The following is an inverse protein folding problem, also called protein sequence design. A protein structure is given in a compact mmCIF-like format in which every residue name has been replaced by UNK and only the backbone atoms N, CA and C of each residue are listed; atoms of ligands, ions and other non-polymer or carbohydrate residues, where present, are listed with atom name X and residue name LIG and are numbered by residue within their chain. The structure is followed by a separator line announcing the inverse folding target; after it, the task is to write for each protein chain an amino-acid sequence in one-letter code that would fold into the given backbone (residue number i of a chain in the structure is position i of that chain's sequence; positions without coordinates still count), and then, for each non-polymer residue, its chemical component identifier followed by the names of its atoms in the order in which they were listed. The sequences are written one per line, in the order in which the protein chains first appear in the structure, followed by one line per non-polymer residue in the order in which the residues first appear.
data_IF_447736061964
#
_entry.id   IF_447736061964
#
_cell.length_a   1.000
_cell.length_b   1.000
_cell.length_c   1.000
_cell.angle_alpha   90.00
_cell.angle_beta   90.00
_cell.angle_gamma   90.00
#
_symmetry.space_group_name_H-M   'P 1'
#
loop_
_entity.id
_entity.type
_entity.pdbx_description
1 polymer ?
#
# COMPACT_ATOMS: atom_id res chain seq x y z
N UNK A 1 5.22 -2.62 9.33
CA UNK A 1 4.57 -3.92 9.20
C UNK A 1 5.06 -4.62 7.57
N UNK A 2 5.14 -5.81 7.95
CA UNK A 2 5.39 -6.71 7.07
C UNK A 2 4.43 -8.18 7.41
N UNK A 3 3.53 -8.29 5.87
CA UNK A 3 2.25 -9.34 6.25
C UNK A 3 2.52 -10.74 5.92
N UNK A 4 2.12 -11.67 7.38
CA UNK A 4 2.21 -13.19 7.37
C UNK A 4 1.38 -13.18 6.34
N UNK A 5 1.99 -13.74 5.08
CA UNK A 5 1.03 -14.29 3.90
C UNK A 5 0.65 -15.93 4.22
N UNK A 6 -0.71 -16.14 5.31
CA UNK A 6 -0.95 -17.71 5.39
C UNK A 6 -1.41 -18.11 3.97
N UNK A 7 -0.84 -20.25 3.77
CA UNK A 7 -1.11 -20.38 2.55
C UNK A 7 -2.61 -20.74 2.45
N UNK A 8 -3.01 -21.30 1.45
CA UNK A 8 -4.46 -21.32 1.59
C UNK A 8 -3.82 -22.97 0.83
N UNK A 9 -4.33 -23.72 0.67
CA UNK A 9 -4.42 -25.25 -0.53
C UNK A 9 -4.22 -24.11 -2.14
N UNK A 10 -3.51 -24.87 -2.86
CA UNK A 10 -4.03 -24.57 -4.49
C UNK A 10 -5.17 -24.93 -4.65
N UNK A 11 -5.91 -23.73 -5.08
CA UNK A 11 -7.15 -23.65 -5.47
C UNK A 11 -8.16 -23.47 -4.76
N UNK A 12 -8.38 -23.38 -3.68
CA UNK A 12 -9.32 -23.00 -2.62
C UNK A 12 -9.00 -21.03 -2.53
N UNK A 13 -8.43 -20.01 -3.04
CA UNK A 13 -8.07 -18.78 -3.45
C UNK A 13 -9.52 -18.63 -3.82
N UNK A 14 -10.36 -17.47 -2.91
CA UNK A 14 -11.74 -17.26 -3.50
C UNK A 14 -11.15 -16.04 -4.33
N UNK A 15 -9.85 -15.48 -4.21
CA UNK A 15 -9.63 -14.05 -5.17
C UNK A 15 -8.00 -14.09 -5.51
N UNK A 16 -7.62 -13.48 -6.63
CA UNK A 16 -6.43 -13.06 -7.23
C UNK A 16 -6.43 -11.92 -6.75
N UNK A 17 -5.69 -11.42 -6.52
CA UNK A 17 -5.15 -9.17 -6.99
C UNK A 17 -3.59 -9.58 -7.72
N UNK A 18 -3.49 -8.67 -8.43
CA UNK A 18 -2.37 -8.60 -9.63
C UNK A 18 -2.03 -7.02 -8.88
N UNK A 19 -0.93 -7.26 -8.64
CA UNK A 19 0.03 -5.51 -7.93
C UNK A 19 0.90 -5.14 -9.29
N UNK A 20 0.99 -4.21 -9.33
CA UNK A 20 2.63 -3.19 -9.59
C UNK A 20 2.60 -2.29 -9.90
N UNK A 21 3.76 -1.45 -9.90
CA UNK A 21 3.73 -0.23 -9.97
C UNK A 21 4.51 0.48 -11.19
N UNK A 22 4.04 1.81 -11.58
CA UNK A 22 4.28 2.91 -12.41
C UNK A 22 4.82 4.02 -11.53
N UNK A 23 5.27 5.13 -12.37
CA UNK A 23 5.59 6.19 -12.30
C UNK A 23 5.34 7.46 -13.19
N UNK A 24 4.47 8.30 -12.50
CA UNK A 24 4.12 10.03 -13.44
C UNK A 24 4.80 9.95 -14.54
N UNK A 25 6.05 10.07 -14.14
CA UNK A 25 7.21 11.20 -14.85
C UNK A 25 8.47 9.91 -14.48
N UNK A 26 8.77 9.02 -15.71
CA UNK A 26 10.42 8.18 -15.20
C UNK A 26 11.71 8.64 -15.21
N UNK A 27 12.30 10.26 -14.51
CA UNK A 27 12.49 11.63 -14.72
C UNK A 27 12.53 12.05 -12.98
N UNK A 28 13.88 12.70 -13.10
CA UNK A 28 14.23 13.31 -11.78
C UNK A 28 15.10 14.27 -12.06
N UNK A 29 14.61 15.49 -12.24
CA UNK A 29 14.89 16.72 -13.08
C UNK A 29 16.01 17.79 -11.93
N UNK A 30 16.84 17.70 -12.24
CA UNK A 30 17.73 18.31 -11.30
C UNK A 30 17.28 19.62 -11.22
N UNK A 31 17.12 20.58 -12.15
CA UNK A 31 15.94 21.97 -11.65
C UNK A 31 14.99 22.15 -10.80
N UNK A 32 14.15 21.07 -10.78
CA UNK A 32 13.15 20.18 -9.79
C UNK A 32 13.58 20.57 -8.07
N UNK A 33 14.59 19.28 -8.65
CA UNK A 33 15.22 19.15 -6.79
C UNK A 33 15.76 20.29 -6.54
N UNK A 34 16.54 21.45 -6.92
CA UNK A 34 17.41 22.40 -6.38
C UNK A 34 16.34 23.48 -6.30
N UNK A 35 14.55 23.26 -6.33
CA UNK A 35 13.83 24.35 -5.82
C UNK A 35 13.61 23.55 -4.75
N UNK A 36 13.47 24.07 -3.57
CA UNK A 36 12.99 24.07 -2.39
C UNK A 36 11.58 24.41 -2.11
N UNK A 37 11.09 23.44 -2.57
CA UNK A 37 9.52 23.29 -3.05
C UNK A 37 9.01 22.44 -2.40
N UNK A 38 6.94 22.44 -2.13
CA UNK A 38 6.39 21.50 -1.50
C UNK A 38 6.26 20.46 -2.90
N UNK A 39 6.26 20.78 -4.15
CA UNK A 39 5.85 20.41 -4.85
C UNK A 39 6.38 18.82 -5.28
N UNK A 40 4.87 17.98 -5.66
CA UNK A 40 5.71 16.77 -6.19
C UNK A 40 6.77 16.47 -6.90
N UNK A 41 7.99 16.02 -6.82
CA UNK A 41 8.85 16.02 -7.86
C UNK A 41 9.01 14.24 -8.42
N UNK A 42 8.48 13.71 -7.91
CA UNK A 42 8.36 12.04 -7.96
C UNK A 42 7.35 11.79 -7.44
N UNK A 43 6.70 10.57 -8.30
CA UNK A 43 5.40 9.81 -7.83
C UNK A 43 5.18 8.30 -8.52
N UNK A 44 4.94 7.44 -7.12
CA UNK A 44 4.83 6.53 -7.37
C UNK A 44 3.43 5.64 -7.16
N UNK A 45 3.29 5.22 -8.24
CA UNK A 45 1.69 5.01 -8.44
C UNK A 45 1.77 3.23 -8.41
N UNK A 46 0.80 2.94 -7.46
CA UNK A 46 0.66 1.05 -7.13
C UNK A 46 -0.52 0.77 -7.66
N UNK A 47 -0.33 0.07 -8.08
CA UNK A 47 -2.10 -0.14 -9.10
C UNK A 47 -2.39 -1.93 -8.78
N UNK A 48 -3.62 -2.02 -8.12
CA UNK A 48 -4.12 -3.20 -7.71
C UNK A 48 -5.42 -3.29 -8.64
N UNK A 49 -5.66 -5.02 -9.17
CA UNK A 49 -6.77 -5.68 -9.66
C UNK A 49 -6.89 -6.60 -9.80
N UNK A 50 -8.44 -6.89 -9.53
CA UNK A 50 -8.74 -8.77 -9.77
C UNK A 50 -8.46 -9.09 -10.81
N UNK A 51 -7.61 -10.47 -10.83
CA UNK A 51 -7.51 -11.09 -12.04
C UNK A 51 -7.97 -12.27 -11.96
N UNK A 52 -8.47 -12.84 -10.60
CA UNK A 52 -9.31 -13.87 -10.84
C UNK A 52 -10.22 -13.63 -9.60
N UNK A 53 -11.37 -14.31 -9.60
CA UNK A 53 -12.25 -14.46 -8.49
C UNK A 53 -13.33 -15.19 -8.63
N UNK A 54 -13.72 -15.94 -7.33
CA UNK A 54 -15.00 -16.73 -7.15
C UNK A 54 -16.00 -15.97 -7.58
N UNK A 55 -16.45 -14.56 -7.82
CA UNK A 55 -17.46 -14.04 -8.27
C UNK A 55 -16.83 -12.73 -8.92
N UNK A 56 -16.65 -13.03 -10.31
CA UNK A 56 -16.04 -12.43 -10.81
C UNK A 56 -16.64 -10.88 -11.10
N UNK A 57 -18.02 -10.87 -11.08
CA UNK A 57 -18.96 -9.82 -11.20
C UNK A 57 -19.12 -8.90 -9.86
N UNK A 58 -18.57 -9.59 -8.97
CA UNK A 58 -18.45 -8.94 -7.34
C UNK A 58 -16.93 -7.93 -7.10
N UNK A 59 -17.40 -6.60 -6.98
CA UNK A 59 -15.94 -6.38 -6.08
C UNK A 59 -15.94 -6.79 -4.56
N UNK A 60 -14.55 -6.28 -3.89
CA UNK A 60 -13.90 -6.82 -3.53
C UNK A 60 -13.36 -5.09 -2.61
N UNK A 61 -13.71 -5.46 -1.01
CA UNK A 61 -12.90 -4.63 -0.70
C UNK A 61 -11.72 -4.72 0.64
N UNK A 62 -10.94 -4.41 0.47
CA UNK A 62 -9.87 -4.59 1.56
C UNK A 62 -9.04 -4.03 2.25
N UNK A 63 -8.99 -4.16 3.61
CA UNK A 63 -8.35 -3.25 4.75
C UNK A 63 -7.00 -3.14 3.97
N UNK A 64 -6.37 -1.50 4.18
CA UNK A 64 -4.88 -1.20 3.62
C UNK A 64 -4.11 -0.81 4.51
N UNK A 65 -4.48 -0.60 5.91
CA UNK A 65 -3.94 -0.45 6.84
C UNK A 65 -2.59 -0.59 7.15
N UNK A 66 -1.59 0.47 6.91
CA UNK A 66 -0.18 0.10 6.77
C UNK A 66 0.55 -0.96 6.09
N UNK A 67 -0.40 -1.17 5.25
CA UNK A 67 0.29 -1.52 3.42
C UNK A 67 1.07 -0.36 2.84
N UNK A 68 1.58 -0.53 1.52
CA UNK A 68 1.93 -0.03 0.63
C UNK A 68 0.24 0.78 -0.61
N UNK A 69 -0.59 -0.06 0.28
CA UNK A 69 -1.77 0.39 -0.67
C UNK A 69 -2.50 1.26 0.44
N UNK A 70 -1.52 1.44 1.39
CA UNK A 70 -2.39 2.74 2.36
C UNK A 70 -1.85 4.46 1.90
N UNK A 71 -3.23 5.21 1.67
CA UNK A 71 -2.63 6.49 0.76
C UNK A 71 -1.69 7.40 1.91
N UNK A 72 -0.62 7.82 1.05
CA UNK A 72 0.46 8.70 1.86
C UNK A 72 0.14 9.77 1.82
N UNK A 73 -0.61 10.83 2.76
CA UNK A 73 -0.67 11.75 3.32
C UNK A 73 -0.22 12.80 4.46
N UNK A 74 1.35 12.89 4.65
CA UNK A 74 1.95 13.52 5.94
C UNK A 74 1.08 15.09 6.25
N UNK A 75 1.27 15.59 5.50
CA UNK A 75 0.58 16.71 5.57
C UNK A 75 -0.82 16.97 6.00
N UNK A 76 -1.37 15.59 5.92
CA UNK A 76 -2.22 15.58 6.97
C UNK A 76 -2.61 15.09 8.50
N UNK A 77 -1.21 14.19 8.81
CA UNK A 77 -1.05 14.03 9.60
C UNK A 77 -1.35 12.45 9.61
N UNK A 78 -1.46 12.01 8.34
CA UNK A 78 -1.17 10.96 7.77
C UNK A 78 0.38 10.14 7.98
N UNK A 79 0.38 9.06 7.97
CA UNK A 79 1.46 8.10 8.30
C UNK A 79 2.66 7.74 6.54
N UNK A 80 3.25 8.38 6.62
CA UNK A 80 4.03 8.62 5.68
C UNK A 80 4.54 7.00 4.94
N UNK A 81 4.24 5.75 4.45
CA UNK A 81 4.08 4.95 4.59
C UNK A 81 5.60 4.24 3.91
N UNK A 82 6.19 5.16 2.55
CA UNK A 82 7.26 5.29 2.32
C UNK A 82 8.36 5.09 3.20
N UNK A 83 8.56 6.06 4.23
CA UNK A 83 9.39 6.36 5.57
C UNK A 83 9.34 5.01 5.83
N UNK A 84 8.15 4.17 6.07
CA UNK A 84 8.60 3.12 7.17
C UNK A 84 8.57 1.95 5.93
N UNK A 85 9.53 2.15 5.33
CA UNK A 85 10.48 1.38 4.02
C UNK A 85 9.05 0.36 3.44
N UNK A 86 8.24 0.98 3.07
CA UNK A 86 7.13 0.24 1.87
C UNK A 86 7.86 -0.45 0.49
N UNK A 87 8.49 0.71 0.08
CA UNK A 87 9.28 0.73 -1.29
C UNK A 87 10.94 0.05 -0.94
N UNK A 88 11.03 -1.06 -0.33
CA UNK A 88 12.10 -0.92 0.69
C UNK A 88 13.03 -0.15 1.67
N UNK A 89 14.72 -0.16 0.69
CA UNK A 89 15.50 1.04 1.33
C UNK A 89 15.31 2.48 0.24
N UNK A 90 14.70 2.59 -0.36
CA UNK A 90 14.35 4.01 -1.40
C UNK A 90 15.13 3.70 -2.73
N UNK A 91 15.70 4.82 -3.28
CA UNK A 91 15.94 4.73 -4.69
C UNK A 91 17.52 4.37 -4.78
N UNK A 92 17.60 2.89 -5.63
CA UNK A 92 19.34 2.75 -5.80
C UNK A 92 19.85 3.05 -7.07
N UNK A 93 20.80 3.86 -7.47
CA UNK A 93 21.44 3.83 -8.20
C UNK A 93 22.01 2.78 -9.03
N UNK A 94 21.65 2.26 -10.64
CA UNK A 94 22.37 1.12 -10.88
C UNK A 94 23.96 1.45 -11.84
N UNK A 95 24.25 2.36 -11.98
CA UNK A 95 25.21 2.88 -12.87
C UNK A 95 25.52 4.17 -12.63
N UNK A 96 26.08 4.48 -11.28
CA UNK A 96 27.01 5.32 -10.84
C UNK A 96 28.43 5.47 -11.50
N UNK A 97 28.32 6.72 -12.41
CA UNK A 97 29.73 7.11 -12.93
C UNK A 97 30.85 7.15 -12.20
N UNK A 98 30.57 7.37 -10.94
CA UNK A 98 31.86 7.19 -10.46
C UNK A 98 32.34 6.15 -9.27
N UNK A 99 31.50 5.00 -9.87
CA UNK A 99 31.78 3.51 -9.19
C UNK A 99 31.31 3.28 -7.61
N UNK A 100 30.74 4.65 -7.14
CA UNK A 100 30.11 4.83 -6.11
C UNK A 100 28.84 4.31 -5.54
N UNK A 101 28.70 3.50 -5.06
CA UNK A 101 27.23 3.20 -4.52
C UNK A 101 26.11 3.90 -3.66
N UNK A 102 25.33 4.45 -4.50
CA UNK A 102 24.14 5.68 -4.16
C UNK A 102 23.07 5.23 -4.30
N UNK A 103 22.22 5.33 -3.33
CA UNK A 103 21.21 5.41 -2.73
C UNK A 103 20.42 6.48 -2.30
N UNK A 104 19.42 6.61 -1.97
CA UNK A 104 18.35 8.18 -1.97
C UNK A 104 17.05 7.04 -0.84
N UNK A 105 17.61 6.88 0.50
CA UNK A 105 16.57 6.52 0.85
C UNK A 105 15.10 7.08 1.42
N UNK A 106 14.37 6.17 0.93
CA UNK A 106 12.82 6.87 1.66
C UNK A 106 12.62 6.73 3.12
N UNK A 107 13.72 6.44 3.98
CA UNK A 107 13.08 5.83 5.56
C UNK A 107 13.30 4.66 5.84
N UNK A 108 13.64 4.13 6.85
CA UNK A 108 13.14 2.61 7.71
C UNK A 108 12.25 2.89 9.14
N UNK A 109 11.48 3.73 9.14
CA UNK A 109 11.09 3.76 10.58
C UNK A 109 10.54 2.95 10.91
N UNK A 110 10.74 2.72 12.51
CA UNK A 110 9.53 1.86 13.49
C UNK A 110 8.67 2.80 14.07
N UNK A 111 7.35 3.00 13.87
CA UNK A 111 6.81 4.22 14.41
C UNK A 111 6.07 3.52 15.40
N UNK A 112 6.61 3.68 16.82
CA UNK A 112 5.78 3.81 18.37
C UNK A 112 5.02 4.57 18.52
N UNK A 113 3.74 4.53 18.04
CA UNK A 113 2.49 5.52 17.95
C UNK A 113 1.92 5.23 19.64
N UNK A 114 1.40 6.08 20.29
CA UNK A 114 0.75 6.15 21.70
C UNK A 114 -0.75 5.80 21.20
N UNK A 115 -1.21 4.94 22.36
CA UNK A 115 -2.69 4.44 22.13
C UNK A 115 -3.20 5.51 21.96
N UNK A 116 -4.24 5.52 20.56
CA UNK A 116 -5.22 6.65 20.22
C UNK A 116 -6.84 6.51 20.76
N UNK A 117 -7.59 7.70 21.40
CA UNK A 117 -8.88 6.97 21.19
C UNK A 117 -9.42 6.09 20.47
N UNK A 118 -10.32 5.79 21.01
CA UNK A 118 -11.13 4.11 19.71
C UNK A 118 -9.94 3.36 18.68
N UNK A 119 -8.87 2.90 19.07
CA UNK A 119 -7.75 2.31 19.00
C UNK A 119 -8.25 0.81 18.68
N UNK A 120 -9.29 0.72 19.82
CA UNK A 120 -10.29 -0.47 20.38
C UNK A 120 -11.45 -0.64 19.96
N UNK A 121 -11.43 0.64 18.74
CA UNK A 121 -13.59 0.45 18.56
C UNK A 121 -13.42 -1.29 17.76
N UNK A 122 -14.88 -1.30 18.59
CA UNK A 122 -15.60 -2.97 17.66
C UNK A 122 -16.08 -2.34 16.03
N UNK A 123 -15.77 -1.62 15.99
CA UNK A 123 -16.29 -1.14 13.90
C UNK A 123 -14.75 -0.36 14.04
N UNK A 124 -14.15 -1.09 13.03
CA UNK A 124 -12.68 -0.62 11.95
C UNK A 124 -13.20 0.58 11.57
N UNK A 125 -14.34 0.77 10.72
CA UNK A 125 -14.23 2.18 9.99
C UNK A 125 -14.04 3.69 11.44
N UNK A 126 -14.54 3.02 12.42
CA UNK A 126 -14.09 3.96 13.86
C UNK A 126 -12.74 4.56 14.49
N UNK A 127 -11.72 3.20 13.86
CA UNK A 127 -10.53 3.34 14.21
C UNK A 127 -9.51 4.03 13.31
N UNK A 128 -8.54 4.85 14.16
CA UNK A 128 -8.12 6.10 13.26
C UNK A 128 -7.44 5.81 12.04
N UNK A 129 -6.52 4.37 12.10
CA UNK A 129 -5.82 4.20 11.68
C UNK A 129 -5.73 3.51 10.43
N UNK A 130 -7.32 3.35 10.61
CA UNK A 130 -7.60 1.81 9.58
C UNK A 130 -8.42 2.69 8.27
N UNK A 131 -8.01 1.76 6.87
CA UNK A 131 -8.56 2.73 6.01
C UNK A 131 -9.15 1.59 4.84
N UNK A 132 -9.77 1.50 3.96
CA UNK A 132 -10.20 0.43 2.91
C UNK A 132 -10.01 1.18 1.29
N UNK A 133 -10.06 0.29 0.62
CA UNK A 133 -10.45 0.49 -0.50
C UNK A 133 -11.08 -0.76 -1.41
N UNK A 134 -11.88 -0.03 -2.26
CA UNK A 134 -12.67 -1.53 -2.90
C UNK A 134 -11.50 -1.46 -4.46
N UNK A 135 -11.73 -3.00 -4.51
CA UNK A 135 -10.91 -3.37 -5.87
C UNK A 135 -12.02 -3.69 -6.81
N UNK A 136 -11.79 -3.19 -7.81
CA UNK A 136 -13.01 -3.76 -8.79
C UNK A 136 -13.05 -4.60 -9.06
N UNK A 137 -14.37 -5.51 -9.53
CA UNK A 137 -15.02 -6.45 -9.93
C UNK A 137 -14.00 -7.13 -11.34
N UNK A 138 -13.21 -8.71 -11.20
CA UNK A 138 -13.10 -8.79 -12.34
C UNK A 138 -13.30 -9.10 -13.51
N UNK A 139 -14.18 -8.95 -14.05
CA UNK A 139 -15.37 -8.27 -15.11
C UNK A 139 -15.20 -6.85 -15.80
N UNK A 140 -14.92 -5.95 -14.89
CA UNK A 140 -14.78 -4.70 -15.33
C UNK A 140 -13.22 -4.29 -15.90
N UNK A 141 -12.21 -5.47 -15.76
CA UNK A 141 -11.02 -5.45 -16.10
C UNK A 141 -10.31 -4.04 -15.52
N UNK A 142 -10.96 -3.29 -14.52
CA UNK A 142 -10.35 -1.79 -13.97
C UNK A 142 -9.22 -2.40 -12.96
N UNK A 143 -8.12 -1.43 -12.44
CA UNK A 143 -7.63 -1.39 -11.30
C UNK A 143 -8.07 0.21 -10.23
N UNK A 144 -7.38 -0.36 -9.00
CA UNK A 144 -7.51 0.98 -8.38
C UNK A 144 -6.12 1.60 -8.41
N UNK A 145 -5.70 2.41 -8.05
CA UNK A 145 -4.26 3.44 -8.20
C UNK A 145 -4.35 4.01 -7.02
N UNK A 146 -3.12 3.41 -5.83
CA UNK A 146 -2.43 4.27 -4.78
C UNK A 146 -1.45 5.25 -5.40
N UNK A 147 -1.93 6.31 -4.98
CA UNK A 147 -0.55 7.29 -5.62
C UNK A 147 0.20 7.46 -4.32
N UNK A 148 1.84 7.42 -4.44
CA UNK A 148 2.70 8.05 -3.42
C UNK A 148 3.51 9.44 -4.10
N UNK A 149 3.22 10.60 -3.40
CA UNK A 149 4.05 11.84 -4.05
C UNK A 149 5.64 12.06 -3.04
N UNK A 150 6.32 12.63 -3.99
CA UNK A 150 7.87 12.80 -3.02
C UNK A 150 7.86 14.52 -3.29
N UNK A 151 7.69 15.56 -2.70
CA UNK A 151 9.20 16.54 -2.90
C UNK A 151 10.44 16.63 -2.92
N UNK A 152 11.17 17.63 -3.24
CA UNK A 152 12.47 17.23 -3.25
C UNK A 152 13.04 17.10 -1.86
N UNK A 153 12.41 18.27 -1.05
CA UNK A 153 12.71 18.25 0.24
C UNK A 153 12.46 16.55 1.06
N UNK A 154 11.33 15.53 1.35
CA UNK A 154 10.84 14.73 1.56
C UNK A 154 11.49 13.88 0.68
N UNK A 155 11.88 13.59 -0.58
CA UNK A 155 12.87 12.46 -1.30
C UNK A 155 14.52 12.59 -0.21
N UNK A 156 15.14 13.79 -0.37
CA UNK A 156 16.44 13.39 0.44
C UNK A 156 16.11 13.60 2.31
N UNK A 157 15.26 13.86 2.89
CA UNK A 157 14.86 14.02 4.44
C UNK A 157 15.51 13.10 5.13
N UNK A 158 15.61 11.88 4.36
CA UNK A 158 16.43 10.67 5.27
C UNK A 158 17.88 9.92 4.40
N UNK A 159 18.04 10.95 3.37
CA UNK A 159 19.07 10.08 2.55
C UNK A 159 20.37 10.59 3.19
N UNK A 160 20.98 10.29 4.35
CA UNK A 160 21.96 10.78 5.13
C UNK A 160 23.49 10.96 4.66
N UNK A 161 23.84 10.28 3.25
CA UNK A 161 24.89 10.35 2.66
C UNK A 161 24.80 11.21 1.09
N UNK A 162 23.53 11.81 0.56
CA UNK A 162 23.32 11.85 -1.14
C UNK A 162 22.22 13.12 -0.79
N UNK A 163 22.79 14.47 -1.77
CA UNK A 163 22.06 15.58 -1.54
C UNK A 163 21.69 15.42 -3.05
N UNK A 164 20.76 16.33 -3.38
CA UNK A 164 20.63 16.56 -4.91
C UNK A 164 21.81 16.80 -5.53
N UNK A 165 22.96 17.41 -5.35
CA UNK A 165 24.27 18.08 -6.00
C UNK A 165 25.24 16.61 -6.05
N UNK A 166 24.48 15.63 -5.67
CA UNK A 166 25.59 14.73 -5.65
C UNK A 166 25.11 13.67 -7.16
N UNK A 167 23.95 14.07 -7.42
CA UNK A 167 23.11 13.19 -8.94
C UNK A 167 23.51 13.78 -9.74
N UNK A 168 24.11 12.65 -11.11
CA UNK A 168 24.67 13.25 -12.09
C UNK A 168 24.00 12.78 -13.45
N UNK A 169 23.82 13.54 -14.21
CA UNK A 169 22.53 13.69 -15.39
C UNK A 169 22.97 11.68 -16.17
N UNK A 170 22.09 11.48 -16.43
CA UNK A 170 21.81 10.34 -16.75
C UNK A 170 22.24 8.73 -16.17
N UNK A 171 22.37 9.18 -14.98
CA UNK A 171 22.34 7.97 -13.85
C UNK A 171 21.10 7.56 -13.37
N UNK A 172 20.54 6.34 -13.57
CA UNK A 172 19.33 5.94 -13.69
C UNK A 172 19.03 4.99 -11.97
N UNK A 173 17.81 5.58 -11.22
CA UNK A 173 17.66 5.40 -9.83
C UNK A 173 16.25 4.46 -10.05
N UNK A 174 16.86 3.34 -9.33
CA UNK A 174 15.58 2.57 -9.27
C UNK A 174 14.85 1.92 -7.62
N UNK A 175 13.49 1.63 -7.62
CA UNK A 175 13.04 1.18 -6.90
C UNK A 175 11.89 -0.23 -6.86
N UNK A 176 11.30 -1.01 -6.07
CA UNK A 176 10.85 -2.31 -6.13
C UNK A 176 9.79 -2.36 -5.34
N UNK A 177 8.81 -3.45 -5.51
CA UNK A 177 7.71 -3.25 -4.76
C UNK A 177 8.55 -4.48 -4.14
N UNK A 178 8.02 -4.79 -2.48
CA UNK A 178 8.33 -6.06 -1.96
C UNK A 178 7.08 -6.85 -1.80
N UNK A 179 7.33 -7.91 -2.14
CA UNK A 179 5.98 -8.69 -1.35
C UNK A 179 5.79 -9.03 -0.34
N UNK A 180 6.55 -8.30 0.86
CA UNK A 180 6.83 -8.82 2.26
C UNK A 180 5.84 -7.32 2.39
N UNK A 181 5.68 -6.51 1.90
CA UNK A 181 4.72 -5.09 2.39
C UNK A 181 3.44 -4.94 1.27
N UNK A 182 3.01 -6.02 1.12
CA UNK A 182 1.87 -6.09 0.49
C UNK A 182 1.39 -7.58 0.75
N UNK A 183 -0.07 -7.18 1.24
CA UNK A 183 -1.46 -7.87 2.12
C UNK A 183 -2.46 -7.37 2.38
N UNK A 184 -3.31 -7.73 3.38
CA UNK A 184 -4.57 -7.46 4.47
C UNK A 184 -4.40 -7.88 5.40
N UNK A 185 -4.73 -7.57 6.55
CA UNK A 185 -5.58 -8.11 7.65
C UNK A 185 -6.94 -8.97 7.66
N UNK A 186 -7.78 -8.01 7.20
CA UNK A 186 -8.88 -7.76 6.84
C UNK A 186 -9.67 -8.03 5.31
N UNK A 187 -10.99 -8.39 4.83
CA UNK A 187 -11.50 -8.12 3.50
C UNK A 187 -12.74 -8.80 3.56
N UNK A 188 -13.33 -8.00 2.89
CA UNK A 188 -14.66 -9.06 2.21
C UNK A 188 -15.59 -8.62 0.67
N UNK A 189 -16.47 -9.44 0.80
CA UNK A 189 -16.91 -8.80 -0.75
C UNK A 189 -17.62 -7.82 0.08
N UNK A 190 -17.81 -7.05 -2.09
CA UNK A 190 -19.04 -5.42 -1.72
C UNK A 190 -18.11 -4.62 -2.30
N UNK A 191 -18.78 -3.30 -2.47
CA UNK A 191 -18.39 -1.87 -2.60
C UNK A 191 -18.11 -1.07 -1.35
N UNK A 192 -17.37 -0.12 -0.98
CA UNK A 192 -17.33 0.55 -0.14
C UNK A 192 -18.76 1.66 -0.54
N UNK A 193 -18.77 2.38 -1.78
CA UNK A 193 -20.04 3.02 -2.20
C UNK A 193 -21.03 2.36 -2.33
N UNK A 194 -21.20 0.98 -2.41
CA UNK A 194 -22.82 0.87 -2.68
C UNK A 194 -22.48 -0.04 -1.33
N UNK A 195 -22.76 -1.39 -1.58
CA UNK A 195 -23.02 -2.63 -1.14
C UNK A 195 -22.83 -2.17 0.29
N UNK A 196 -21.28 -2.15 0.85
CA UNK A 196 -21.13 -1.64 2.00
C UNK A 196 -21.24 -0.01 2.96
N UNK A 197 -22.14 0.74 2.19
CA UNK A 197 -22.73 2.25 2.37
C UNK A 197 -23.12 2.32 3.51
N UNK A 198 -22.92 2.72 4.37
CA UNK A 198 -23.28 2.71 5.86
C UNK A 198 -23.41 1.37 7.13
N UNK A 199 -22.87 0.27 6.29
CA UNK A 199 -22.28 -0.95 7.38
C UNK A 199 -21.28 -0.52 8.47
N UNK A 200 -21.42 -1.28 9.09
CA UNK A 200 -19.73 -1.39 10.20
C UNK A 200 -19.42 -2.68 9.75
N UNK A 201 -18.02 -2.36 9.55
CA UNK A 201 -16.76 -3.36 9.54
C UNK A 201 -16.39 -3.96 11.26
N UNK A 202 -16.63 -5.68 11.53
CA UNK A 202 -16.48 -6.25 12.62
C UNK A 202 -14.56 -6.37 12.59
N UNK A 203 -13.64 -6.46 13.55
CA UNK A 203 -12.60 -7.07 13.53
C UNK A 203 -12.54 -8.87 13.47
N UNK A 204 -13.16 -9.36 13.49
CA UNK A 204 -13.16 -10.74 13.17
C UNK A 204 -13.17 -11.14 11.68
N UNK A 205 -12.48 -11.76 11.60
CA UNK A 205 -11.97 -12.66 9.99
C UNK A 205 -12.19 -13.88 10.13
N UNK A 206 -12.95 -14.44 9.36
CA UNK A 206 -12.80 -16.13 9.30
C UNK A 206 -11.43 -16.67 8.75
N UNK A 207 -11.19 -17.88 9.74
CA UNK A 207 -9.81 -17.98 9.90
C UNK A 207 -8.77 -17.46 10.63
N UNK A 208 -8.91 -16.19 11.12
CA UNK A 208 -7.99 -15.42 11.08
C UNK A 208 -8.09 -14.36 12.32
N UNK A 209 -7.77 -14.29 13.53
CA UNK A 209 -7.73 -13.20 14.24
C UNK A 209 -6.90 -12.72 15.04
N UNK A 210 -6.47 -11.67 14.13
CA UNK A 210 -5.26 -10.34 14.44
C UNK A 210 -5.41 -9.79 15.59
N UNK A 211 -5.90 -9.97 16.69
CA UNK A 211 -6.05 -8.92 17.74
C UNK A 211 -6.48 -9.94 18.69
N UNK A 212 -6.70 -11.68 18.68
CA UNK A 212 -6.65 -12.31 19.74
C UNK A 212 -7.97 -12.46 20.61
N UNK A 213 -8.85 -12.17 20.93
CA UNK A 213 -10.05 -12.04 21.49
C UNK A 213 -11.36 -11.53 20.83
N UNK A 214 -11.48 -11.22 19.45
CA UNK A 214 -12.63 -10.73 18.94
C UNK A 214 -13.81 -12.13 18.60
N UNK A 215 -14.83 -12.80 18.97
CA UNK A 215 -15.13 -13.51 18.76
C UNK A 215 -16.19 -12.88 17.59
N UNK A 216 -16.56 -14.23 16.85
CA UNK A 216 -17.59 -13.93 15.54
C UNK A 216 -19.19 -12.98 16.00
N UNK A 217 -19.71 -11.91 16.29
CA UNK A 217 -20.58 -11.74 16.47
C UNK A 217 -22.41 -13.12 15.69
N UNK A 218 -23.20 -12.91 16.72
CA UNK A 218 -23.94 -14.09 16.06
C UNK A 218 -24.82 -13.34 15.10
N UNK A 219 -25.27 -14.29 14.04
CA UNK A 219 -25.89 -13.83 12.91
C UNK A 219 -27.03 -12.83 12.97
N UNK A 220 -27.81 -12.96 13.97
CA UNK A 220 -28.87 -12.11 14.79
C UNK A 220 -28.47 -10.70 14.77
N UNK A 221 -27.30 -10.25 15.58
CA UNK A 221 -26.42 -9.11 15.59
C UNK A 221 -25.94 -8.52 14.13
N UNK A 222 -25.55 -9.40 13.11
CA UNK A 222 -25.28 -9.44 11.94
C UNK A 222 -26.11 -8.72 11.17
N UNK A 223 -27.20 -9.23 11.03
CA UNK A 223 -28.97 -8.88 10.87
C UNK A 223 -28.75 -7.51 11.10
N UNK A 224 -29.12 -7.49 12.18
CA UNK A 224 -29.87 -6.31 13.45
C UNK A 224 -29.13 -5.12 13.08
N UNK A 225 -27.67 -5.40 12.88
CA UNK A 225 -27.10 -4.56 13.59
C UNK A 225 -26.28 -3.80 12.04
N UNK A 226 -26.31 -4.35 10.75
CA UNK A 226 -25.43 -4.10 9.67
C UNK A 226 -24.29 -4.27 9.92
N UNK A 227 -23.81 -5.41 10.38
CA UNK A 227 -22.55 -5.77 10.39
C UNK A 227 -21.70 -6.47 9.44
N UNK A 228 -20.42 -6.15 8.82
CA UNK A 228 -19.70 -7.07 7.60
C UNK A 228 -18.75 -7.58 8.43
N UNK A 229 -18.38 -8.92 8.51
CA UNK A 229 -17.72 -9.59 8.53
C UNK A 229 -16.54 -9.78 8.10
N UNK A 230 -15.21 -10.15 8.10
CA UNK A 230 -13.40 -10.14 7.66
C UNK A 230 -14.10 -11.86 6.86
N UNK A 231 -13.52 -12.35 5.63
CA UNK A 231 -13.79 -12.88 4.84
C UNK A 231 -12.09 -13.69 5.03
N UNK A 232 -11.92 -14.99 4.91
CA UNK A 232 -10.66 -15.80 5.06
C UNK A 232 -9.25 -14.77 4.62
N UNK A 233 -8.52 -14.54 5.02
CA UNK A 233 -7.45 -13.92 4.71
C UNK A 233 -6.54 -14.75 3.99
N UNK A 234 -6.45 -15.76 4.23
CA UNK A 234 -5.55 -16.78 3.85
C UNK A 234 -5.85 -17.15 1.89
N UNK A 235 -7.14 -17.14 1.83
CA UNK A 235 -7.84 -17.28 0.36
C UNK A 235 -7.98 -16.14 -0.82
N UNK A 236 -7.34 -15.04 0.01
CA UNK A 236 -7.20 -13.50 -0.95
C UNK A 236 -5.33 -13.49 -1.13
N UNK A 237 -5.00 -14.27 -2.55
CA UNK A 237 -3.75 -13.97 -2.90
C UNK A 237 -3.45 -13.17 -3.97
N UNK A 238 -2.13 -11.81 -3.17
CA UNK A 238 -1.84 -11.13 -3.75
C UNK A 238 -0.48 -11.65 -4.52
N UNK A 239 -0.66 -11.45 -5.88
CA UNK A 239 0.54 -11.59 -6.80
C UNK A 239 1.42 -10.24 -7.37
N UNK A 240 2.61 -10.26 -7.12
CA UNK A 240 3.34 -9.33 -7.63
C UNK A 240 3.51 -9.38 -9.42
N UNK A 241 3.75 -8.50 -10.64
CA UNK A 241 3.55 -8.95 -11.49
C UNK A 241 4.98 -8.69 -11.49
N UNK A 242 6.07 -9.05 -11.88
CA UNK A 242 7.26 -9.24 -11.61
C UNK A 242 7.86 -9.01 -12.85
N UNK A 243 7.51 -8.30 -14.15
CA UNK A 243 8.31 -7.30 -15.01
C UNK A 243 7.36 -5.83 -14.76
N UNK A 244 6.86 -5.80 -13.84
CA UNK A 244 6.65 -4.24 -13.46
C UNK A 244 6.47 -4.00 -11.91
N UNK A 245 6.88 -4.98 -11.09
CA UNK A 245 7.63 -4.53 -9.57
C UNK A 245 8.70 -3.80 -9.57
N UNK A 246 9.29 -3.12 -10.69
CA UNK A 246 10.50 -2.42 -10.70
C UNK A 246 10.03 -1.03 -11.52
N UNK A 247 10.69 0.33 -10.85
CA UNK A 247 10.14 1.36 -11.54
C UNK A 247 11.25 2.10 -11.55
N UNK A 248 12.28 2.35 -12.37
CA UNK A 248 13.18 3.13 -12.90
C UNK A 248 12.85 4.45 -13.16
N UNK A 249 13.94 5.56 -12.66
CA UNK A 249 13.81 6.90 -12.88
C UNK A 249 15.11 7.40 -13.53
N UNK A 250 15.56 8.25 -14.75
CA UNK A 250 17.30 8.63 -15.20
C UNK A 250 16.70 10.32 -14.43
N UNK A 251 18.17 10.68 -14.02
CA UNK A 251 18.36 11.84 -13.95
C UNK A 251 18.63 12.85 -14.79
N UNK A 252 18.20 14.05 -15.17
CA UNK A 252 17.97 14.65 -16.20
C UNK A 252 18.20 16.38 -15.71
N UNK A 253 18.77 17.07 -16.39
CA UNK A 253 18.51 18.83 -16.42
C UNK A 253 17.01 19.21 -15.23
#
# INVERSE_FOLDING_TARGET
MVFIKFRCNPGDEKAILNIWMTTSQPILSLSALNTSSSTPVLEFQIHIQCVSSVHPDRPLTICTSGSILDETKPECGHMDQLALGKLSGGLVCSDATDGTRKVISFGFFYVHRARQDNDRATDLRKRPDVKFITVPAQESGKSVTVTHTLSSERLFAFAEKISPQDLNIGEKYSTTLSDRNIGTMWWCWGDLDNDLRGKKFHPFSEGFCCAGTEEKPSDEEIEKSGWVTGENVAKLKFELDAGRARCSVEVVE
#
